data_IF_054600117452
#
_entry.id   IF_054600117452
#
_cell.length_a   1.000
_cell.length_b   1.000
_cell.length_c   1.000
_cell.angle_alpha   90.00
_cell.angle_beta   90.00
_cell.angle_gamma   90.00
#
_symmetry.space_group_name_H-M   'P 1'
#
loop_
_entity.id
_entity.type
_entity.pdbx_description
1 polymer ?
#
# COMPACT_ATOMS: atom_id res chain seq x y z
N UNK A 1 9.75 -17.12 2.18
CA UNK A 1 10.88 -16.29 2.28
C UNK A 1 9.98 -14.96 2.00
N UNK A 2 10.38 -13.64 3.08
CA UNK A 2 9.58 -12.62 3.03
C UNK A 2 10.04 -11.12 2.13
N UNK A 3 9.22 -10.36 2.09
CA UNK A 3 9.67 -9.33 1.05
C UNK A 3 10.78 -8.73 1.37
N UNK A 4 10.80 -8.66 3.17
CA UNK A 4 12.25 -8.21 3.48
C UNK A 4 13.45 -8.89 3.01
N UNK A 5 13.61 -9.84 2.61
CA UNK A 5 14.53 -10.41 2.47
C UNK A 5 15.06 -10.25 0.93
N UNK A 6 14.11 -9.75 0.20
CA UNK A 6 13.89 -9.77 -1.63
C UNK A 6 14.57 -7.94 -1.47
N UNK A 7 14.62 -6.87 -0.73
CA UNK A 7 14.76 -5.92 -0.79
C UNK A 7 16.15 -5.45 0.40
N UNK A 8 17.55 -5.74 -0.20
CA UNK A 8 18.03 -4.96 1.07
C UNK A 8 17.99 -3.29 1.06
N UNK A 9 18.36 -3.41 2.42
CA UNK A 9 18.09 -2.16 2.63
C UNK A 9 17.08 -0.97 3.02
N UNK A 10 15.90 -1.88 3.31
CA UNK A 10 14.67 -1.04 4.11
C UNK A 10 14.78 -0.80 5.62
N UNK A 11 14.53 -0.45 6.34
CA UNK A 11 14.81 -0.09 7.49
C UNK A 11 13.97 -1.49 8.47
N UNK A 12 14.55 -1.78 9.69
CA UNK A 12 13.88 -3.34 10.35
C UNK A 12 12.08 -2.31 10.59
N UNK A 13 11.58 -3.57 10.25
CA UNK A 13 10.01 -3.43 10.84
C UNK A 13 9.88 -3.47 12.28
N UNK A 14 9.79 -2.02 13.05
CA UNK A 14 9.74 -2.11 14.34
C UNK A 14 8.75 -3.87 15.44
N UNK A 15 9.32 -3.87 16.03
CA UNK A 15 8.62 -4.69 16.46
C UNK A 15 7.53 -4.42 17.62
N UNK A 16 5.99 -5.62 16.79
CA UNK A 16 4.73 -4.81 16.57
C UNK A 16 4.88 -4.19 17.46
N UNK A 17 4.51 -2.72 17.41
CA UNK A 17 3.38 -2.11 18.15
C UNK A 17 2.37 -2.87 18.61
N UNK A 18 1.90 -3.11 19.63
CA UNK A 18 0.49 -3.53 20.27
C UNK A 18 -0.75 -2.71 19.75
N UNK A 19 -1.46 -3.51 19.12
CA UNK A 19 -2.50 -3.10 18.22
C UNK A 19 -3.69 -3.85 17.97
N UNK A 20 -4.79 -3.36 17.74
CA UNK A 20 -5.68 -4.13 17.67
C UNK A 20 -6.76 -4.46 16.54
N UNK A 21 -7.65 -5.59 15.45
CA UNK A 21 -7.56 -5.30 14.32
C UNK A 21 -8.83 -4.45 14.58
N UNK A 22 -8.87 -3.85 13.11
CA UNK A 22 -9.72 -2.16 13.42
C UNK A 22 -10.33 -2.37 11.50
N UNK A 23 -11.62 -1.55 11.45
CA UNK A 23 -11.93 -0.94 10.20
C UNK A 23 -11.77 0.31 10.02
N UNK A 24 -11.48 0.99 9.03
CA UNK A 24 -11.28 2.67 8.75
C UNK A 24 -12.56 2.95 8.11
N UNK A 25 -13.46 3.75 8.45
CA UNK A 25 -14.49 3.84 7.80
C UNK A 25 -14.85 5.17 6.70
N UNK A 26 -15.38 5.21 5.76
CA UNK A 26 -15.13 5.94 4.66
C UNK A 26 -14.13 6.59 3.74
N UNK A 27 -13.24 5.64 3.69
CA UNK A 27 -11.84 5.32 3.00
C UNK A 27 -11.66 4.17 2.54
N UNK A 28 -11.03 4.96 1.07
CA UNK A 28 -10.22 3.50 0.20
C UNK A 28 -8.91 4.13 0.18
N UNK A 29 -7.93 2.94 -0.57
CA UNK A 29 -7.10 3.09 -0.92
C UNK A 29 -6.84 3.59 -2.94
N UNK A 30 -5.98 4.27 -3.17
CA UNK A 30 -5.31 3.96 -4.64
C UNK A 30 -3.98 4.33 -4.63
N UNK A 31 -3.21 3.58 -5.63
CA UNK A 31 -2.28 3.55 -5.75
C UNK A 31 -1.40 4.70 -6.55
N UNK A 32 -1.63 5.66 -6.46
CA UNK A 32 -1.06 6.88 -7.37
C UNK A 32 -0.26 7.71 -6.95
N UNK A 33 0.72 7.62 -6.12
CA UNK A 33 1.85 8.40 -5.70
C UNK A 33 3.13 7.67 -6.08
N UNK A 34 4.19 8.30 -7.58
CA UNK A 34 5.26 8.32 -7.01
C UNK A 34 6.42 8.19 -5.93
N UNK A 35 6.98 6.72 -6.10
CA UNK A 35 7.82 6.75 -4.95
C UNK A 35 8.93 6.28 -5.32
N UNK A 36 10.56 6.94 -5.56
CA UNK A 36 12.01 6.17 -5.86
C UNK A 36 11.89 4.80 -4.88
N UNK A 37 11.98 5.10 -4.07
CA UNK A 37 11.97 4.05 -3.07
C UNK A 37 11.74 2.98 -3.49
N UNK A 38 10.46 2.92 -3.60
CA UNK A 38 9.43 1.31 -3.92
C UNK A 38 9.83 1.14 -5.08
N UNK A 39 10.23 2.18 -6.13
CA UNK A 39 10.54 2.03 -7.55
C UNK A 39 9.17 1.69 -8.15
N UNK A 40 7.90 2.56 -7.91
CA UNK A 40 7.18 2.54 -8.97
C UNK A 40 6.20 3.21 -7.50
N UNK A 41 4.67 3.32 -8.13
CA UNK A 41 3.13 3.94 -7.41
C UNK A 41 2.85 3.11 -5.98
N UNK A 42 2.84 4.13 -4.84
CA UNK A 42 2.61 3.37 -3.40
C UNK A 42 0.80 3.81 -3.15
N UNK A 43 0.25 3.28 -2.18
CA UNK A 43 -0.75 3.30 -1.58
C UNK A 43 -0.84 4.80 -0.95
N UNK A 44 -1.98 5.40 -1.26
CA UNK A 44 -2.75 7.18 -0.93
C UNK A 44 -4.10 6.60 -0.24
N UNK A 45 -4.75 6.99 0.84
CA UNK A 45 -5.88 7.26 1.08
C UNK A 45 -6.64 8.29 0.82
N UNK A 46 -7.82 7.47 0.50
CA UNK A 46 -8.91 8.73 -0.20
C UNK A 46 -10.30 8.53 0.51
N UNK A 47 -11.13 9.43 0.48
CA UNK A 47 -12.31 9.50 1.06
C UNK A 47 -12.88 8.58 -0.07
N UNK A 48 -14.08 7.58 0.62
CA UNK A 48 -14.87 6.93 0.21
C UNK A 48 -15.98 6.55 0.80
N UNK A 49 -17.34 7.29 1.09
CA UNK A 49 -18.56 7.18 1.46
C UNK A 49 -18.08 5.77 1.25
N UNK A 50 -18.71 4.84 2.58
CA UNK A 50 -19.57 3.40 2.83
C UNK A 50 -18.08 2.38 2.43
N UNK A 51 -17.34 3.24 2.31
CA UNK A 51 -16.01 2.01 1.69
C UNK A 51 -15.54 1.58 3.73
N UNK A 52 -14.74 0.45 3.79
CA UNK A 52 -14.31 0.01 4.99
C UNK A 52 -12.63 -0.25 4.80
N UNK A 53 -11.69 -0.22 5.29
CA UNK A 53 -10.51 -0.30 5.19
C UNK A 53 -10.21 -1.45 5.90
N UNK A 54 -9.90 -2.90 5.95
CA UNK A 54 -9.33 -3.11 7.14
C UNK A 54 -8.17 -2.98 7.20
N UNK A 55 -7.59 -2.65 9.16
CA UNK A 55 -5.89 -2.47 8.83
C UNK A 55 -5.86 -3.16 10.65
N UNK A 56 -5.06 -2.20 11.11
CA UNK A 56 -4.63 -2.28 12.38
C UNK A 56 -4.76 -1.27 13.15
N UNK A 57 -5.43 -1.11 14.32
CA UNK A 57 -5.19 0.30 15.14
C UNK A 57 -4.23 0.12 16.10
N UNK A 58 -2.74 1.36 16.33
CA UNK A 58 -2.07 1.21 17.47
C UNK A 58 -2.12 2.05 18.10
N UNK A 59 -1.53 2.11 19.30
CA UNK A 59 -0.77 2.81 20.38
C UNK A 59 0.36 3.41 20.05
N UNK A 60 0.59 4.51 19.90
CA UNK A 60 1.96 5.28 19.81
C UNK A 60 2.10 6.43 20.93
N UNK A 61 2.93 6.18 22.05
CA UNK A 61 3.33 7.03 22.72
C UNK A 61 3.76 8.41 22.21
N UNK A 62 3.14 9.63 22.76
CA UNK A 62 3.68 10.46 22.12
C UNK A 62 5.17 11.27 21.94
N UNK A 63 6.10 10.20 22.82
CA UNK A 63 7.61 10.63 22.58
C UNK A 63 8.24 9.55 21.35
N UNK A 64 7.42 8.88 20.64
CA UNK A 64 7.61 7.90 19.40
C UNK A 64 7.52 9.02 18.28
N UNK A 65 5.67 9.79 18.50
CA UNK A 65 5.23 10.13 16.89
C UNK A 65 6.43 10.67 15.75
N UNK A 66 6.89 11.63 16.73
CA UNK A 66 8.14 12.15 15.73
C UNK A 66 8.98 11.44 15.02
N UNK A 67 9.62 10.25 15.58
CA UNK A 67 10.14 9.28 14.97
C UNK A 67 9.49 8.46 14.06
N UNK A 68 8.24 7.99 14.31
CA UNK A 68 6.89 7.20 13.52
C UNK A 68 7.05 8.22 12.33
N UNK A 69 6.59 9.66 12.68
CA UNK A 69 6.51 10.62 11.53
C UNK A 69 7.42 10.63 10.18
N UNK A 70 8.86 10.80 10.74
CA UNK A 70 9.95 10.80 10.25
C UNK A 70 9.99 9.83 9.26
N UNK A 71 10.16 8.84 9.46
CA UNK A 71 10.04 7.18 9.03
C UNK A 71 9.06 6.90 7.85
N UNK A 72 8.17 6.96 7.78
CA UNK A 72 6.49 6.96 7.43
C UNK A 72 6.74 8.62 6.22
N UNK A 73 7.62 9.15 6.15
CA UNK A 73 7.68 10.16 5.23
C UNK A 73 8.81 9.79 4.39
N UNK A 74 9.94 9.17 5.11
CA UNK A 74 10.79 8.43 4.41
C UNK A 74 10.37 7.32 3.31
N UNK A 75 9.98 6.55 3.94
CA UNK A 75 9.42 5.01 3.80
C UNK A 75 8.43 5.38 2.03
N UNK A 76 7.44 5.89 2.91
CA UNK A 76 5.85 5.83 1.93
C UNK A 76 5.67 7.31 1.47
N UNK A 77 6.11 8.14 1.72
CA UNK A 77 6.56 9.61 0.96
C UNK A 77 4.95 10.41 1.79
N UNK A 78 5.05 9.76 3.26
CA UNK A 78 3.84 9.87 3.70
C UNK A 78 3.76 11.08 5.19
N UNK A 79 4.19 12.32 4.24
CA UNK A 79 4.37 13.59 4.82
C UNK A 79 2.51 14.06 5.72
N UNK A 80 1.72 13.68 5.30
CA UNK A 80 0.82 14.18 5.61
C UNK A 80 -0.27 13.43 6.77
N UNK A 81 -0.52 13.69 7.96
CA UNK A 81 -0.95 12.83 9.17
C UNK A 81 -2.75 13.72 8.64
N UNK A 82 -3.61 12.04 9.09
CA UNK A 82 -5.23 13.06 8.48
C UNK A 82 -6.07 11.97 9.60
N UNK A 83 -7.05 12.53 10.23
CA UNK A 83 -7.70 12.02 10.92
C UNK A 83 -9.03 11.24 10.21
N UNK A 84 -8.78 10.08 10.69
CA UNK A 84 -9.62 8.85 10.46
C UNK A 84 -10.74 8.35 11.67
N UNK A 85 -11.90 7.83 10.64
CA UNK A 85 -12.71 7.46 11.80
C UNK A 85 -12.54 5.83 11.49
N UNK A 86 -12.35 5.53 13.10
CA UNK A 86 -12.28 3.60 12.80
C UNK A 86 -13.10 3.00 13.57
N UNK A 87 -13.48 1.87 13.56
CA UNK A 87 -14.19 0.95 14.13
C UNK A 87 -13.61 -0.47 14.98
N UNK A 88 -13.08 -0.18 15.98
CA UNK A 88 -12.29 -1.74 16.83
C UNK A 88 -13.24 -2.54 16.85
N UNK A 89 -12.31 -3.90 17.07
CA UNK A 89 -12.47 -5.30 17.09
C UNK A 89 -14.08 -5.18 18.24
N UNK A 90 -13.55 -4.26 19.24
CA UNK A 90 -15.44 -4.36 20.03
C UNK A 90 -17.15 -3.53 19.45
N UNK A 91 -16.69 -2.83 18.33
CA UNK A 91 -17.59 -2.16 18.14
C UNK A 91 -17.14 -0.71 17.99
N UNK A 92 -16.56 -0.16 19.07
CA UNK A 92 -16.19 1.22 19.42
C UNK A 92 -15.70 1.87 18.31
N UNK A 93 -16.26 3.30 17.67
CA UNK A 93 -15.85 4.18 16.93
C UNK A 93 -15.19 5.43 17.18
N UNK A 94 -13.94 5.18 16.46
CA UNK A 94 -13.08 5.97 17.14
C UNK A 94 -12.29 7.15 16.53
N UNK A 95 -11.67 7.79 16.58
CA UNK A 95 -10.97 8.69 15.57
C UNK A 95 -9.36 8.60 15.97
N UNK A 96 -8.33 7.73 14.96
CA UNK A 96 -7.49 7.96 14.75
C UNK A 96 -6.43 8.75 13.80
N UNK A 97 -5.10 8.62 13.91
CA UNK A 97 -4.49 9.41 12.88
C UNK A 97 -3.97 8.44 11.95
N UNK A 98 -4.07 8.82 10.72
CA UNK A 98 -3.13 7.96 9.55
C UNK A 98 -2.62 8.57 8.85
N UNK A 99 -0.98 8.12 8.23
CA UNK A 99 -0.31 8.37 7.46
C UNK A 99 -0.72 8.53 6.16
N UNK A 100 -0.18 9.17 5.61
CA UNK A 100 -0.64 9.26 3.80
C UNK A 100 0.09 10.14 3.28
N UNK A 101 0.43 9.63 1.75
CA UNK A 101 0.83 10.65 1.05
C UNK A 101 0.26 11.97 0.80
N UNK A 102 0.24 12.94 0.57
CA UNK A 102 -0.47 13.84 -0.57
C UNK A 102 -0.67 13.54 -1.90
N UNK A 103 -2.64 14.11 -2.25
CA UNK A 103 -2.61 14.05 -3.02
C UNK A 103 -1.58 14.51 -4.47
N UNK A 104 -1.36 13.54 -5.37
CA UNK A 104 -0.17 14.15 -6.62
C UNK A 104 -0.54 15.31 -7.17
N UNK A 105 -0.04 16.11 -7.63
CA UNK A 105 -0.71 17.51 -8.31
C UNK A 105 -0.46 17.14 -9.74
N UNK A 106 0.06 16.09 -10.07
CA UNK A 106 0.41 15.31 -11.48
C UNK A 106 0.26 13.85 -11.70
N UNK A 107 -0.74 13.24 -12.23
CA UNK A 107 -0.61 12.21 -12.33
C UNK A 107 0.38 11.08 -12.31
N UNK A 108 0.88 10.32 -11.38
CA UNK A 108 2.11 9.79 -11.38
C UNK A 108 2.31 8.49 -12.35
N UNK A 109 3.42 8.56 -13.42
CA UNK A 109 3.26 7.51 -14.37
C UNK A 109 3.94 6.55 -13.52
N UNK A 110 3.42 5.37 -14.59
CA UNK A 110 3.87 3.83 -14.48
C UNK A 110 3.67 2.80 -13.59
N UNK A 111 3.72 1.75 -13.31
CA UNK A 111 3.10 0.66 -12.79
C UNK A 111 3.43 1.11 -11.26
N UNK A 112 2.63 0.08 -10.43
CA UNK A 112 2.05 -0.14 -9.21
C UNK A 112 3.72 -0.68 -8.28
N UNK A 113 4.06 -0.35 -7.82
CA UNK A 113 5.29 -0.83 -7.07
C UNK A 113 4.96 -2.75 -6.48
N UNK A 114 5.51 -3.48 -6.95
CA UNK A 114 5.56 -5.34 -6.94
C UNK A 114 6.07 -5.28 -5.01
N UNK A 115 7.41 -4.50 -5.31
CA UNK A 115 8.04 -4.66 -3.93
C UNK A 115 6.75 -4.12 -2.55
N UNK A 116 6.41 -3.04 -3.01
CA UNK A 116 5.06 -2.35 -2.29
C UNK A 116 3.77 -3.35 -1.72
N UNK A 117 3.26 -3.65 -3.05
CA UNK A 117 2.66 -4.70 -2.75
C UNK A 117 2.72 -6.17 -1.83
N UNK A 118 3.53 -6.28 -1.68
CA UNK A 118 4.14 -8.09 -1.50
C UNK A 118 4.14 -7.36 -0.36
N UNK A 119 5.08 -6.40 0.46
CA UNK A 119 5.88 -5.81 1.93
C UNK A 119 4.02 -5.62 2.80
N UNK A 120 3.02 -4.62 1.47
CA UNK A 120 2.03 -4.13 2.30
C UNK A 120 1.27 -5.90 2.56
N UNK A 121 0.79 -7.05 1.61
CA UNK A 121 0.58 -8.05 1.93
C UNK A 121 0.86 -8.97 3.49
N UNK A 122 2.29 -9.06 3.01
CA UNK A 122 3.25 -9.72 4.79
C UNK A 122 2.90 -8.82 6.09
N UNK A 123 2.61 -7.66 5.75
CA UNK A 123 2.31 -6.71 6.88
C UNK A 123 0.91 -7.25 7.32
N UNK A 124 0.04 -7.18 6.34
CA UNK A 124 -1.67 -7.85 6.30
C UNK A 124 -1.57 -9.30 7.20
N UNK A 125 -0.82 -9.62 6.70
CA UNK A 125 -0.34 -11.40 7.20
C UNK A 125 -0.06 -11.30 8.41
N UNK A 126 1.19 -10.61 9.13
CA UNK A 126 1.80 -10.34 10.05
C UNK A 126 0.43 -9.76 11.33
N UNK A 127 0.09 -8.73 10.41
CA UNK A 127 -0.96 -8.12 11.93
C UNK A 127 -2.16 -9.47 12.03
N UNK A 128 -2.28 -10.24 11.24
CA UNK A 128 -3.38 -10.96 11.38
C UNK A 128 -4.77 -10.37 10.83
N UNK A 129 -4.39 -9.58 9.87
CA UNK A 129 -5.64 -9.13 8.91
C UNK A 129 -6.53 -10.50 8.52
N UNK A 130 -8.23 -10.79 8.18
CA UNK A 130 -8.93 -11.27 7.70
C UNK A 130 -8.28 -11.89 6.43
N UNK A 131 -8.16 -13.41 5.55
CA UNK A 131 -7.58 -13.80 5.29
C UNK A 131 -8.04 -13.32 3.70
N UNK A 132 -9.44 -13.30 3.37
CA UNK A 132 -10.03 -12.47 2.39
C UNK A 132 -9.16 -11.38 2.04
N UNK A 133 -8.76 -10.39 3.28
CA UNK A 133 -8.14 -8.93 2.34
C UNK A 133 -5.99 -9.47 2.40
N UNK A 134 -5.87 -10.35 3.13
CA UNK A 134 -4.33 -11.14 2.54
C UNK A 134 -4.77 -11.29 1.09
N UNK A 135 -5.34 -12.27 0.66
CA UNK A 135 -5.52 -12.97 -0.18
C UNK A 135 -5.65 -11.58 -1.53
N UNK A 136 -6.46 -10.79 -1.33
CA UNK A 136 -6.52 -9.84 -2.41
C UNK A 136 -5.28 -9.29 -2.67
N UNK A 137 -4.48 -8.87 -1.93
CA UNK A 137 -3.15 -8.31 -1.78
C UNK A 137 -2.11 -8.84 -2.51
N UNK A 138 -2.17 -10.36 -2.27
CA UNK A 138 -1.68 -11.10 -2.85
C UNK A 138 -1.85 -11.04 -4.10
N UNK A 139 -3.06 -11.30 -4.64
CA UNK A 139 -3.57 -11.18 -5.93
C UNK A 139 -2.87 -10.17 -6.80
N UNK A 140 -3.29 -8.77 -5.92
CA UNK A 140 -2.65 -7.63 -6.71
C UNK A 140 -1.04 -7.50 -7.30
N UNK A 141 -0.66 -7.87 -5.78
CA UNK A 141 0.69 -8.19 -6.62
C UNK A 141 1.32 -9.61 -7.23
N UNK A 142 0.47 -10.27 -7.77
CA UNK A 142 0.87 -11.31 -8.66
C UNK A 142 0.26 -10.85 -9.95
N UNK A 143 -0.27 -10.04 -9.96
CA UNK A 143 -1.23 -9.14 -11.61
C UNK A 143 -0.34 -8.20 -11.84
N UNK A 144 0.00 -7.52 -11.07
CA UNK A 144 1.42 -6.21 -11.37
C UNK A 144 2.47 -6.97 -11.86
N UNK A 145 2.94 -7.88 -10.97
CA UNK A 145 4.33 -8.94 -11.62
C UNK A 145 4.12 -9.26 -13.02
N UNK A 146 3.13 -10.03 -13.28
CA UNK A 146 2.29 -10.72 -14.66
C UNK A 146 2.81 -9.29 -15.28
N UNK A 147 2.01 -8.05 -15.35
CA UNK A 147 2.05 -7.04 -16.57
C UNK A 147 3.25 -6.58 -16.56
N UNK A 148 4.10 -6.45 -15.60
CA UNK A 148 5.74 -6.13 -15.79
C UNK A 148 6.74 -7.10 -16.62
N UNK A 149 6.38 -8.53 -16.15
CA UNK A 149 6.30 -9.11 -16.89
C UNK A 149 6.50 -9.47 -18.62
N UNK A 150 4.92 -8.91 -18.64
CA UNK A 150 4.55 -9.13 -20.13
C UNK A 150 5.31 -7.92 -21.24
N UNK A 151 5.94 -6.99 -20.78
CA UNK A 151 6.09 -5.37 -20.97
C UNK A 151 5.56 -5.20 -22.02
N UNK A 152 6.30 -3.65 -22.60
CA UNK A 152 5.20 -3.06 -23.15
C UNK A 152 5.23 -3.28 -24.89
N UNK A 153 6.02 -4.88 -24.86
CA UNK A 153 5.96 -5.48 -26.33
C UNK A 153 5.47 -6.56 -26.56
N UNK A 154 4.28 -6.96 -25.53
CA UNK A 154 3.29 -8.23 -26.01
C UNK A 154 1.98 -7.75 -27.16
N UNK A 155 1.99 -6.31 -27.48
CA UNK A 155 0.98 -6.17 -28.62
C UNK A 155 2.11 -5.53 -29.81
N UNK A 156 2.30 -6.85 -30.68
CA UNK A 156 3.21 -6.79 -31.73
C UNK A 156 2.19 -7.58 -33.15
N UNK A 157 1.69 -6.33 -33.45
CA UNK A 157 0.33 -7.32 -34.85
C UNK A 157 1.66 -8.21 -35.63
N UNK A 158 1.68 -8.75 -35.93
CA UNK A 158 2.13 -9.71 -36.55
C UNK A 158 2.13 -9.10 -38.06
N UNK A 159 3.04 -9.28 -39.00
CA UNK A 159 3.05 -8.45 -39.94
C UNK A 159 1.86 -9.56 -41.48
N UNK A 160 1.35 -8.51 -41.71
CA UNK A 160 0.20 -9.20 -42.43
C UNK A 160 1.48 -9.67 -44.10
N UNK A 161 1.29 -10.59 -44.83
CA UNK A 161 2.36 -11.00 -45.67
C UNK A 161 1.65 -9.97 -47.07
N UNK A 162 2.66 -9.35 -47.37
CA UNK A 162 2.06 -8.44 -48.62
C UNK A 162 1.75 -9.14 -49.83
N UNK A 163 0.93 -9.27 -50.20
CA UNK A 163 0.28 -9.49 -51.91
C UNK A 163 1.02 -9.66 -52.78
N UNK A 164 1.94 -9.86 -53.23
CA UNK A 164 2.94 -9.40 -54.71
C UNK A 164 1.86 -10.05 -55.69
N UNK A 165 1.75 -8.87 -56.59
CA UNK A 165 1.29 -8.75 -57.73
C UNK A 165 0.75 -9.89 -58.63
#
# INVERSE_FOLDING_TARGET
>A
MTAHERLPGLPPIPDVLEGELAEALDVDVVYDVASPVWGGKVARLVDAPGRKLPGMLRRVDAADWDALARLEAAMAGASEVRPVKVRSFTGAVLTAQAFTPPAPTTPAQGAVSEAFLVTLALAAEQAGLFPEHVERLQAEARIVQALQKAGPGAAHPLPVPGRKG
#
